data_IF_960639455601
#
_entry.id   IF_960639455601
#
_cell.length_a   1.000
_cell.length_b   1.000
_cell.length_c   1.000
_cell.angle_alpha   90.00
_cell.angle_beta   90.00
_cell.angle_gamma   90.00
#
_symmetry.space_group_name_H-M   'P 1'
#
loop_
_entity.id
_entity.type
_entity.pdbx_description
1 polymer ?
#
# COMPACT_ATOMS: atom_id res chain seq x y z
N UNK A 1 30.67 -27.01 2.27
CA UNK A 1 29.45 -26.70 1.91
C UNK A 1 29.56 -26.84 -0.06
N UNK A 2 28.44 -28.27 -0.48
CA UNK A 2 28.54 -28.93 -1.66
C UNK A 2 27.76 -27.95 -2.37
N UNK A 3 28.47 -27.24 -3.89
CA UNK A 3 28.01 -26.61 -4.66
C UNK A 3 26.15 -27.00 -4.82
N UNK A 4 26.33 -28.68 -5.19
CA UNK A 4 24.70 -28.98 -5.35
C UNK A 4 23.69 -29.13 -3.95
N UNK A 5 24.32 -28.82 -3.17
CA UNK A 5 23.76 -28.48 -1.49
C UNK A 5 23.23 -26.93 -2.11
N UNK A 6 23.80 -25.81 -2.00
CA UNK A 6 23.25 -24.76 -2.58
C UNK A 6 21.79 -24.79 -3.38
N UNK A 7 22.56 -25.17 -4.55
CA UNK A 7 21.24 -25.42 -5.87
C UNK A 7 20.28 -25.97 -5.61
N UNK A 8 20.15 -27.11 -4.75
CA UNK A 8 18.91 -27.64 -3.83
C UNK A 8 18.28 -26.15 -3.13
N UNK A 9 18.83 -26.03 -2.61
CA UNK A 9 18.14 -24.55 -1.58
C UNK A 9 17.45 -23.56 -1.89
N UNK A 10 18.14 -23.30 -3.62
CA UNK A 10 17.23 -22.11 -4.32
C UNK A 10 16.31 -21.71 -4.26
N UNK A 11 15.24 -22.95 -4.26
CA UNK A 11 13.76 -22.88 -4.18
C UNK A 11 13.41 -21.89 -2.79
N UNK A 12 13.89 -22.46 -1.80
CA UNK A 12 14.25 -21.05 -0.40
C UNK A 12 14.33 -19.61 -0.49
N UNK A 13 15.27 -19.17 -1.58
CA UNK A 13 15.13 -17.89 -1.64
C UNK A 13 14.27 -17.54 -2.99
N UNK A 14 13.57 -18.06 -3.81
CA UNK A 14 12.81 -18.08 -4.99
C UNK A 14 11.28 -17.27 -3.92
N UNK A 15 10.95 -18.26 -3.28
CA UNK A 15 10.20 -18.51 -2.08
C UNK A 15 9.82 -17.41 -1.27
N UNK A 16 10.97 -16.83 -0.30
CA UNK A 16 11.69 -15.56 0.48
C UNK A 16 11.45 -14.30 -0.97
N UNK A 17 11.74 -14.17 -1.63
CA UNK A 17 11.94 -13.24 -2.69
C UNK A 17 10.08 -13.35 -3.26
N UNK A 18 9.32 -14.28 -3.57
CA UNK A 18 7.77 -14.20 -3.96
C UNK A 18 7.28 -13.78 -2.77
N UNK A 19 7.08 -14.26 -1.32
CA UNK A 19 6.76 -13.62 -0.05
C UNK A 19 6.83 -11.93 0.17
N UNK A 20 7.83 -11.40 -0.37
CA UNK A 20 7.75 -10.12 -0.42
C UNK A 20 7.73 -9.17 -2.07
N UNK A 21 7.42 -9.90 -2.85
CA UNK A 21 6.88 -9.16 -4.01
C UNK A 21 5.96 -8.55 -3.93
N UNK A 22 4.68 -8.86 -2.88
CA UNK A 22 3.23 -8.12 -2.88
C UNK A 22 3.52 -6.66 -1.90
N UNK A 23 4.47 -6.80 -1.43
CA UNK A 23 4.56 -5.42 -0.37
C UNK A 23 5.62 -4.59 -1.26
N UNK A 24 6.67 -4.97 -2.29
CA UNK A 24 7.06 -4.11 -3.40
C UNK A 24 5.98 -3.69 -4.08
N UNK A 25 5.05 -4.27 -5.05
CA UNK A 25 3.86 -3.69 -5.47
C UNK A 25 3.25 -2.79 -4.90
N UNK A 26 2.73 -2.98 -3.73
CA UNK A 26 2.43 -2.24 -2.93
C UNK A 26 2.65 -0.74 -3.14
N UNK A 27 4.38 -0.65 -2.78
CA UNK A 27 4.69 0.26 -2.46
C UNK A 27 5.09 0.90 -3.59
N UNK A 28 5.42 0.27 -4.89
CA UNK A 28 5.33 0.70 -5.95
C UNK A 28 4.03 2.28 -6.01
N UNK A 29 2.93 1.01 -6.62
CA UNK A 29 1.55 1.99 -6.49
C UNK A 29 1.77 3.12 -5.45
N UNK A 30 1.76 2.98 -4.29
CA UNK A 30 1.83 4.61 -3.65
C UNK A 30 2.32 5.20 -3.75
N UNK A 31 3.71 4.98 -4.32
CA UNK A 31 4.60 6.32 -4.80
C UNK A 31 4.60 7.00 -6.25
N UNK A 32 3.65 6.00 -6.81
CA UNK A 32 3.12 6.53 -8.34
C UNK A 32 1.71 7.09 -8.01
N UNK A 33 0.58 6.63 -6.62
CA UNK A 33 -0.16 7.62 -6.57
C UNK A 33 0.19 9.08 -6.22
N UNK A 34 1.39 9.26 -5.37
CA UNK A 34 1.43 10.38 -4.82
C UNK A 34 2.30 11.31 -6.17
N UNK A 35 3.21 10.60 -6.82
CA UNK A 35 3.68 11.40 -8.10
C UNK A 35 2.20 12.28 -8.64
N UNK A 36 1.16 11.53 -8.80
CA UNK A 36 -0.11 12.33 -9.80
C UNK A 36 -0.83 12.81 -8.86
N UNK A 37 -0.68 12.73 -7.46
CA UNK A 37 -1.80 13.61 -6.44
C UNK A 37 -0.96 14.90 -6.74
N UNK A 38 0.11 15.20 -6.73
CA UNK A 38 1.51 16.07 -6.46
C UNK A 38 1.46 16.81 -7.97
N UNK A 39 0.94 16.04 -8.98
CA UNK A 39 0.82 17.22 -10.26
C UNK A 39 -0.51 17.93 -10.29
N UNK A 40 -1.18 16.60 -10.01
CA UNK A 40 -2.48 17.54 -9.68
C UNK A 40 -3.10 19.11 -8.69
N UNK A 41 -2.31 18.73 -7.82
CA UNK A 41 -1.73 20.32 -6.90
C UNK A 41 -1.17 21.28 -7.34
N UNK A 42 -0.19 21.17 -7.96
CA UNK A 42 0.94 22.12 -8.97
C UNK A 42 -0.30 22.41 -10.14
N UNK A 43 -0.95 21.57 -10.68
CA UNK A 43 -1.94 22.33 -11.84
C UNK A 43 -2.88 22.94 -11.52
N UNK A 44 -3.28 22.84 -10.11
CA UNK A 44 -4.70 23.37 -9.55
C UNK A 44 -4.31 24.46 -9.05
N UNK A 45 -3.02 24.52 -8.36
CA UNK A 45 -2.60 25.48 -7.32
C UNK A 45 -2.63 25.31 -6.06
N UNK A 46 -3.26 24.41 -5.71
CA UNK A 46 -4.05 24.43 -4.77
C UNK A 46 -3.58 22.74 -3.48
N UNK A 47 -4.00 22.57 -2.75
CA UNK A 47 -3.37 21.40 -1.90
C UNK A 47 -4.38 20.47 -2.16
N UNK A 48 -3.93 18.88 -2.33
CA UNK A 48 -5.24 17.98 -3.27
C UNK A 48 -5.01 17.14 -1.67
N UNK A 49 -6.41 16.93 -0.64
CA UNK A 49 -6.11 15.84 0.27
C UNK A 49 -7.46 14.76 -0.54
N UNK A 50 -6.43 13.48 0.24
CA UNK A 50 -7.30 12.30 -0.62
C UNK A 50 -7.70 11.52 0.45
N UNK A 51 -9.04 10.82 0.60
CA UNK A 51 -9.15 9.78 1.23
C UNK A 51 -9.21 8.67 0.71
N UNK A 52 -8.53 7.55 0.46
CA UNK A 52 -8.98 6.65 -0.46
C UNK A 52 -8.71 5.20 0.78
N UNK A 53 -9.90 4.70 0.66
CA UNK A 53 -10.27 3.30 1.22
C UNK A 53 -10.74 1.91 0.21
N UNK A 54 -9.89 1.33 0.01
CA UNK A 54 -9.68 0.04 -0.96
C UNK A 54 -10.83 -0.95 0.41
N UNK A 55 -11.70 -1.41 0.07
CA UNK A 55 -12.73 -2.85 0.62
C UNK A 55 -11.28 -3.80 -0.14
N UNK A 56 -10.80 -4.28 0.63
CA UNK A 56 -9.93 -5.87 0.54
C UNK A 56 -10.83 -6.07 1.13
N UNK A 57 -11.97 -7.30 1.06
CA UNK A 57 -12.56 -8.42 1.86
C UNK A 57 -11.08 -9.11 1.98
N UNK A 58 -10.18 -9.27 3.24
CA UNK A 58 -9.67 -10.43 3.22
C UNK A 58 -10.13 -11.49 3.90
N UNK A 59 -10.48 -12.66 3.72
CA UNK A 59 -11.04 -13.75 4.24
C UNK A 59 -10.17 -14.55 5.27
N UNK A 60 -10.64 -14.82 6.52
CA UNK A 60 -10.42 -15.23 7.65
C UNK A 60 -10.89 -16.37 7.78
N UNK A 61 -10.72 -17.79 7.48
CA UNK A 61 -11.39 -19.14 7.91
C UNK A 61 -12.67 -19.41 6.94
N UNK A 62 -12.79 -18.51 5.75
CA UNK A 62 -14.24 -18.23 4.81
C UNK A 62 -14.86 -17.28 5.43
N UNK A 63 -14.63 -16.37 6.37
CA UNK A 63 -15.55 -15.53 6.52
C UNK A 63 -15.42 -14.49 5.92
N UNK A 64 -15.71 -13.47 5.53
CA UNK A 64 -15.08 -12.24 5.13
C UNK A 64 -14.91 -11.41 5.98
N UNK A 65 -13.48 -10.53 6.17
CA UNK A 65 -13.45 -9.48 7.12
C UNK A 65 -13.38 -8.36 5.98
N UNK A 66 -14.42 -7.16 6.70
CA UNK A 66 -14.60 -6.18 5.26
C UNK A 66 -13.86 -5.09 6.50
N UNK A 67 -12.76 -3.95 6.06
CA UNK A 67 -12.77 -2.46 6.67
C UNK A 67 -13.82 -1.51 6.15
N UNK A 68 -14.36 -0.82 7.16
CA UNK A 68 -15.19 -0.13 6.58
C UNK A 68 -14.52 1.59 6.47
N UNK A 69 -14.64 2.48 5.89
CA UNK A 69 -14.44 4.01 6.34
C UNK A 69 -14.87 4.39 8.11
N UNK A 70 -14.51 4.66 8.94
CA UNK A 70 -14.14 4.55 10.27
C UNK A 70 -14.19 6.82 10.39
N UNK A 71 -14.24 7.02 11.79
CA UNK A 71 -14.42 8.19 11.99
C UNK A 71 -12.65 8.53 12.70
N UNK A 72 -12.14 7.54 12.46
CA UNK A 72 -10.58 8.25 12.73
C UNK A 72 -9.78 8.98 11.23
N UNK A 73 -10.45 7.71 10.63
CA UNK A 73 -10.09 8.24 9.09
C UNK A 73 -10.92 9.82 8.55
N UNK A 74 -11.91 9.99 9.37
CA UNK A 74 -12.11 11.62 8.81
C UNK A 74 -11.13 12.53 9.59
N UNK A 75 -10.92 11.98 11.02
CA UNK A 75 -10.72 13.22 11.33
C UNK A 75 -8.60 13.27 10.83
N UNK A 76 -8.10 12.26 9.94
CA UNK A 76 -7.06 12.39 9.36
C UNK A 76 -7.10 13.43 8.21
N UNK A 77 -8.21 13.50 7.46
CA UNK A 77 -8.97 14.21 6.70
C UNK A 77 -8.90 15.52 7.26
N UNK A 78 -9.69 16.02 8.26
CA UNK A 78 -9.84 16.81 8.91
C UNK A 78 -8.24 17.91 9.12
N UNK A 79 -7.54 16.94 9.97
CA UNK A 79 -5.80 17.11 10.26
C UNK A 79 -5.18 17.73 9.02
N UNK A 80 -5.63 16.95 7.92
CA UNK A 80 -4.97 17.40 6.49
C UNK A 80 -5.34 18.75 6.22
N UNK A 81 -6.32 19.30 6.39
CA UNK A 81 -7.40 20.42 5.97
C UNK A 81 -6.46 21.79 6.85
N UNK A 82 -6.77 21.18 8.49
CA UNK A 82 -5.99 21.95 9.36
C UNK A 82 -4.50 22.22 9.32
N UNK A 83 -3.21 21.44 8.88
CA UNK A 83 -2.08 21.94 8.21
C UNK A 83 -1.93 22.27 6.77
N UNK A 84 -3.13 22.94 6.60
CA UNK A 84 -2.78 23.39 5.67
C UNK A 84 -2.91 24.79 5.45
N UNK A 85 -1.89 25.95 5.38
CA UNK A 85 -2.54 27.37 5.70
C UNK A 85 -3.12 27.60 4.38
#
# INVERSE_FOLDING_TARGET
>A
MDLIGLINNIWLLIFLLMALMPKLQQSALERARRRELAKLARKRGSNVITLIHRQETISFLGIPISRYIDIEDSEEVLRAIRMTP
#
